data_IF_834983256607
#
_entry.id   IF_834983256607
#
_cell.length_a   1.000
_cell.length_b   1.000
_cell.length_c   1.000
_cell.angle_alpha   90.00
_cell.angle_beta   90.00
_cell.angle_gamma   90.00
#
_symmetry.space_group_name_H-M   'P 1'
#
loop_
_entity.id
_entity.type
_entity.pdbx_description
1 polymer ?
#
# COMPACT_ATOMS: atom_id res chain seq x y z
N UNK A 1 36.87 4.03 -1.99
CA UNK A 1 36.03 4.39 -1.97
C UNK A 1 34.66 3.70 -0.72
N UNK A 2 34.16 4.95 -0.47
CA UNK A 2 33.06 4.41 0.82
C UNK A 2 32.55 3.62 0.38
N UNK A 3 31.98 2.51 1.46
CA UNK A 3 31.35 0.93 0.82
C UNK A 3 29.94 2.00 1.12
N UNK A 4 29.01 1.76 0.11
CA UNK A 4 27.62 1.89 -0.34
C UNK A 4 26.97 1.49 1.03
N UNK A 5 26.41 1.44 2.17
CA UNK A 5 25.32 0.52 2.98
C UNK A 5 24.18 1.67 2.91
N UNK A 6 22.94 0.32 3.36
CA UNK A 6 21.33 0.76 3.79
C UNK A 6 21.37 0.06 5.42
N UNK A 7 19.76 0.77 5.85
CA UNK A 7 19.90 0.60 7.26
C UNK A 7 18.16 -0.56 6.53
N UNK A 8 17.49 -1.41 6.88
CA UNK A 8 16.53 -2.04 6.59
C UNK A 8 15.87 -2.65 7.55
N UNK A 9 14.73 -2.42 7.53
CA UNK A 9 13.59 -2.76 8.64
C UNK A 9 13.11 -4.49 8.34
N UNK A 10 13.24 -5.22 9.92
CA UNK A 10 12.92 -6.45 9.67
C UNK A 10 11.93 -6.95 10.74
N UNK A 11 11.31 -7.57 10.23
CA UNK A 11 10.33 -8.41 11.61
C UNK A 11 11.55 -9.80 11.87
N UNK A 12 11.70 -9.84 13.20
CA UNK A 12 12.14 -11.28 13.33
C UNK A 12 11.32 -12.28 13.51
N UNK A 13 10.02 -12.03 14.54
CA UNK A 13 8.89 -12.97 14.91
C UNK A 13 7.63 -12.00 15.23
N UNK A 14 6.66 -12.65 15.87
CA UNK A 14 5.76 -12.08 16.42
C UNK A 14 6.69 -10.45 17.46
N UNK A 15 5.32 -9.82 16.85
CA UNK A 15 5.55 -8.25 17.71
C UNK A 15 7.28 -8.13 17.69
N UNK A 16 7.83 -8.27 17.14
CA UNK A 16 9.23 -8.04 17.32
C UNK A 16 10.22 -7.81 16.11
N UNK A 17 11.00 -6.39 15.94
CA UNK A 17 11.95 -6.04 14.79
C UNK A 17 13.23 -5.31 15.06
N UNK A 18 14.32 -5.54 14.52
CA UNK A 18 15.45 -4.39 14.54
C UNK A 18 15.51 -4.08 12.94
N UNK A 19 16.68 -2.80 13.10
CA UNK A 19 17.32 -2.13 12.00
C UNK A 19 18.36 -3.22 11.65
N UNK A 20 18.45 -3.35 10.18
CA UNK A 20 19.94 -4.36 9.94
C UNK A 20 20.17 -3.72 8.92
N UNK A 21 21.89 -3.20 9.14
CA UNK A 21 23.23 -2.16 8.26
C UNK A 21 23.40 -3.52 7.72
N UNK A 22 23.37 -2.94 5.95
CA UNK A 22 24.36 -4.00 5.05
C UNK A 22 24.72 -3.12 4.03
N UNK A 23 25.85 -3.60 3.46
CA UNK A 23 26.36 -3.03 2.29
C UNK A 23 25.42 -3.25 0.85
N UNK A 24 25.80 -2.39 0.15
CA UNK A 24 24.80 -2.77 -0.85
C UNK A 24 26.45 -2.84 -2.73
N UNK A 25 25.49 -3.43 -3.26
CA UNK A 25 25.95 -3.52 -4.36
C UNK A 25 26.41 -2.47 -5.52
N UNK A 26 27.08 -2.07 -5.77
CA UNK A 26 27.65 -1.12 -7.36
C UNK A 26 26.24 -0.47 -8.43
N UNK A 27 25.54 -0.08 -8.54
CA UNK A 27 25.01 -0.24 -9.35
C UNK A 27 25.38 -0.97 -10.89
N UNK A 28 24.94 -1.58 -11.46
CA UNK A 28 25.34 -2.28 -12.99
C UNK A 28 24.47 -1.60 -14.12
N UNK A 29 25.34 -1.65 -14.88
CA UNK A 29 24.31 -1.62 -16.32
C UNK A 29 22.68 -1.71 -16.25
N UNK A 30 21.90 -0.66 -16.60
CA UNK A 30 20.46 -1.41 -16.39
C UNK A 30 19.97 -1.22 -14.83
N UNK A 31 20.63 -0.71 -13.81
CA UNK A 31 20.03 -0.35 -12.80
C UNK A 31 20.46 0.75 -11.84
N UNK A 32 19.65 1.19 -11.11
CA UNK A 32 19.31 2.55 -10.36
C UNK A 32 20.08 2.39 -9.09
N UNK A 33 21.08 3.48 -8.06
CA UNK A 33 20.46 3.56 -6.62
C UNK A 33 19.61 4.39 -6.37
N UNK A 34 18.54 4.18 -5.49
CA UNK A 34 17.49 5.23 -5.37
C UNK A 34 17.79 4.95 -3.54
N UNK A 35 17.48 6.46 -3.53
CA UNK A 35 17.44 6.77 -2.19
C UNK A 35 16.20 7.08 -1.45
N UNK A 36 15.96 6.04 -0.29
CA UNK A 36 14.39 6.34 0.24
C UNK A 36 14.23 7.90 0.73
N UNK A 37 12.92 8.65 0.05
CA UNK A 37 12.22 9.30 0.53
C UNK A 37 10.95 9.42 1.37
N UNK A 38 10.17 8.43 1.40
CA UNK A 38 9.27 7.67 2.29
C UNK A 38 9.35 6.51 1.40
N UNK A 39 8.96 6.22 3.16
CA UNK A 39 7.95 4.55 3.11
C UNK A 39 6.76 3.97 3.49
N UNK A 40 5.74 4.07 2.95
CA UNK A 40 4.41 3.89 3.56
C UNK A 40 4.49 2.34 4.51
N UNK A 41 3.41 2.30 5.81
CA UNK A 41 3.13 1.03 5.75
C UNK A 41 1.72 0.51 5.75
N UNK A 42 1.56 -0.49 5.18
CA UNK A 42 -0.08 -1.03 4.52
C UNK A 42 -0.59 -1.79 6.21
N UNK A 43 -0.82 -1.12 7.21
CA UNK A 43 -0.98 -0.97 8.17
C UNK A 43 -2.17 -2.52 8.08
N UNK A 44 -2.86 -3.12 7.42
CA UNK A 44 -3.83 -4.01 7.48
C UNK A 44 -2.96 -5.66 6.95
N UNK A 45 -2.15 -4.91 5.91
CA UNK A 45 -0.99 -6.46 5.64
C UNK A 45 0.21 -6.52 6.43
N UNK A 46 0.59 -5.62 6.61
CA UNK A 46 1.80 -5.59 7.35
C UNK A 46 2.13 -5.65 9.23
N UNK A 47 0.34 -5.54 9.54
CA UNK A 47 0.42 -5.89 10.91
C UNK A 47 -0.14 -7.12 10.98
N UNK A 48 -0.82 -8.21 10.03
CA UNK A 48 -0.55 -9.61 10.09
C UNK A 48 0.94 -10.23 9.95
N UNK A 49 1.91 -9.52 9.05
CA UNK A 49 2.93 -10.22 9.39
C UNK A 49 4.18 -9.82 10.41
N UNK A 50 3.37 -8.64 11.14
CA UNK A 50 4.29 -8.17 12.34
C UNK A 50 3.79 -8.82 13.55
N UNK A 51 2.30 -9.06 13.51
CA UNK A 51 2.00 -10.30 14.90
C UNK A 51 1.73 -11.63 14.54
N UNK A 52 3.03 -11.97 12.84
CA UNK A 52 3.28 -13.68 13.15
C UNK A 52 1.64 -14.66 12.96
N UNK A 53 0.94 -13.54 11.91
CA UNK A 53 -0.40 -14.19 11.84
C UNK A 53 -0.85 -14.38 10.19
N UNK A 54 0.27 -14.83 9.86
CA UNK A 54 -0.12 -15.03 7.99
C UNK A 54 -0.46 -16.60 8.01
N UNK A 55 -2.02 -16.74 7.57
CA UNK A 55 -2.40 -18.17 7.42
C UNK A 55 -1.28 -18.77 6.74
N UNK A 56 -1.30 -20.15 6.73
CA UNK A 56 0.01 -21.04 6.05
C UNK A 56 -0.63 -20.93 4.37
N UNK A 57 -1.70 -20.83 4.30
CA UNK A 57 -2.43 -20.84 2.95
C UNK A 57 -2.16 -19.87 2.20
N UNK A 58 -1.87 -18.96 2.83
CA UNK A 58 -1.72 -17.00 2.24
C UNK A 58 -0.82 -16.67 2.19
N UNK A 59 0.45 -17.90 2.48
CA UNK A 59 1.62 -17.27 2.59
C UNK A 59 2.73 -16.62 1.26
N UNK A 60 2.36 -17.58 0.22
CA UNK A 60 2.62 -17.43 -1.28
C UNK A 60 2.06 -16.20 -2.05
N UNK A 61 0.75 -16.06 -1.50
CA UNK A 61 0.24 -14.74 -1.92
C UNK A 61 0.29 -13.25 -1.50
N UNK A 62 0.78 -13.48 -0.47
CA UNK A 62 0.88 -12.42 0.74
C UNK A 62 2.46 -12.04 0.41
N UNK A 63 3.48 -12.54 -0.34
CA UNK A 63 4.92 -12.56 -0.50
C UNK A 63 4.93 -11.58 -1.08
N UNK A 64 5.54 -10.27 -0.60
CA UNK A 64 5.60 -9.15 -1.44
C UNK A 64 7.02 -9.15 -2.38
N UNK A 65 7.21 -8.33 -3.41
CA UNK A 65 8.25 -8.32 -4.39
C UNK A 65 9.37 -7.67 -3.01
N UNK A 66 10.46 -8.15 -3.84
CA UNK A 66 11.67 -8.14 -3.22
C UNK A 66 11.67 -8.29 -1.63
N UNK A 67 10.76 -9.13 -1.30
CA UNK A 67 11.23 -10.37 -0.13
C UNK A 67 12.23 -10.72 0.16
N UNK A 68 12.82 -10.49 1.57
CA UNK A 68 13.88 -10.94 1.80
C UNK A 68 13.45 -11.84 3.08
N UNK A 69 13.73 -13.20 3.47
CA UNK A 69 13.38 -14.37 4.17
C UNK A 69 11.94 -14.59 4.06
N UNK A 70 11.36 -15.61 5.22
CA UNK A 70 10.30 -15.82 5.27
C UNK A 70 9.86 -15.82 6.68
N UNK A 71 8.02 -15.20 6.23
CA UNK A 71 6.90 -15.52 7.34
C UNK A 71 7.15 -16.56 8.70
N UNK A 72 7.32 -16.06 9.75
CA UNK A 72 7.76 -16.63 11.34
C UNK A 72 8.93 -17.11 11.46
N UNK A 73 10.13 -16.42 10.56
CA UNK A 73 11.22 -15.79 10.81
C UNK A 73 11.77 -14.82 10.62
N UNK A 74 13.10 -14.49 10.27
CA UNK A 74 13.37 -12.88 10.01
C UNK A 74 12.51 -13.04 8.55
N UNK A 75 12.11 -11.73 8.66
CA UNK A 75 11.32 -11.25 7.37
C UNK A 75 11.53 -9.71 6.80
N UNK A 76 12.38 -8.87 5.93
CA UNK A 76 11.79 -7.75 5.78
C UNK A 76 10.86 -7.68 4.56
N UNK A 77 9.85 -7.04 4.73
CA UNK A 77 8.76 -6.90 4.11
C UNK A 77 8.16 -5.07 3.94
N UNK A 78 7.75 -4.78 2.93
CA UNK A 78 6.98 -4.01 2.78
C UNK A 78 6.90 -3.83 1.20
N UNK A 79 6.05 -2.73 0.49
CA UNK A 79 5.96 -2.41 -1.00
C UNK A 79 5.40 -1.08 -1.13
N UNK A 80 6.03 -0.46 -0.32
CA UNK A 80 4.76 0.99 -0.61
C UNK A 80 6.41 2.13 -0.69
N UNK A 81 6.98 2.32 -1.63
CA UNK A 81 8.53 2.84 -1.42
C UNK A 81 8.62 4.18 -2.53
N UNK A 82 9.26 5.28 -1.97
CA UNK A 82 9.34 5.97 -3.06
C UNK A 82 10.71 6.71 -2.65
N UNK A 83 11.47 7.04 -3.71
CA UNK A 83 12.94 7.21 -3.64
C UNK A 83 13.35 8.18 -4.90
N UNK A 84 14.18 8.92 -4.71
CA UNK A 84 14.60 9.43 -5.59
C UNK A 84 16.07 8.83 -6.32
N UNK A 85 15.77 9.00 -7.45
CA UNK A 85 17.38 7.73 -8.30
C UNK A 85 18.62 9.01 -8.30
N UNK A 86 19.27 8.14 -7.60
CA UNK A 86 21.04 9.25 -7.03
C UNK A 86 21.78 9.19 -8.19
N UNK A 87 21.76 7.49 -8.92
CA UNK A 87 22.46 7.22 -9.76
C UNK A 87 21.56 6.26 -10.76
N UNK A 88 22.04 6.15 -11.91
CA UNK A 88 21.10 5.51 -12.93
C UNK A 88 21.11 6.22 -14.40
N UNK A 89 20.45 5.44 -15.57
CA UNK A 89 20.30 6.21 -16.49
C UNK A 89 20.09 7.64 -16.51
N UNK A 90 20.15 8.43 -17.74
CA UNK A 90 19.78 9.23 -17.95
C UNK A 90 18.46 10.27 -17.81
N UNK A 91 17.40 8.97 -18.03
CA UNK A 91 15.88 9.07 -18.23
C UNK A 91 15.63 9.20 -16.73
N UNK A 92 15.56 8.52 -15.74
CA UNK A 92 15.59 7.91 -14.38
C UNK A 92 16.36 9.09 -13.51
N UNK A 93 17.88 9.15 -13.61
CA UNK A 93 18.45 10.15 -12.61
C UNK A 93 17.65 11.42 -12.46
N UNK A 94 17.71 11.28 -10.94
CA UNK A 94 16.81 12.82 -10.12
C UNK A 94 15.84 13.01 -10.47
N UNK A 95 14.99 11.42 -10.81
CA UNK A 95 13.75 11.55 -10.76
C UNK A 95 13.38 10.87 -9.50
N UNK A 96 11.63 11.21 -9.08
CA UNK A 96 11.30 10.44 -8.10
C UNK A 96 10.40 9.20 -8.16
N UNK A 97 10.48 8.21 -7.74
CA UNK A 97 9.90 7.03 -8.47
C UNK A 97 9.54 5.96 -7.07
N UNK A 98 8.29 5.89 -7.58
CA UNK A 98 7.40 4.85 -6.60
C UNK A 98 8.12 3.16 -7.11
N UNK A 99 8.02 2.34 -6.08
CA UNK A 99 8.75 1.49 -6.02
C UNK A 99 7.91 0.24 -5.26
N UNK A 100 7.62 -1.27 -5.64
CA UNK A 100 6.96 -2.76 -4.60
C UNK A 100 8.46 -2.32 -3.72
N UNK A 101 9.13 -1.68 -2.77
CA UNK A 101 10.57 -2.22 -2.48
C UNK A 101 10.13 -1.99 -1.00
N UNK A 102 10.45 -3.15 -0.01
CA UNK A 102 10.50 -3.27 1.38
C UNK A 102 11.36 -1.60 2.43
N UNK A 103 10.65 -1.66 3.39
CA UNK A 103 11.66 -0.47 4.13
C UNK A 103 12.63 -0.36 4.08
N UNK A 104 13.49 0.35 3.54
CA UNK A 104 14.86 0.16 3.86
C UNK A 104 15.55 1.82 3.10
N UNK A 105 16.42 2.27 3.11
CA UNK A 105 16.94 3.58 3.66
C UNK A 105 17.51 4.24 2.04
N UNK A 106 18.09 2.81 1.54
CA UNK A 106 18.82 3.01 0.03
C UNK A 106 18.51 1.53 -0.65
N UNK A 107 18.62 1.79 -1.82
CA UNK A 107 18.71 0.29 -2.44
C UNK A 107 19.13 0.57 -3.98
N UNK A 108 19.62 -0.98 -4.82
CA UNK A 108 20.07 -0.87 -6.01
C UNK A 108 18.74 -1.71 -6.46
N UNK A 109 18.22 -1.25 -7.72
CA UNK A 109 17.02 -2.15 -8.42
C UNK A 109 17.30 -2.05 -9.98
N UNK A 110 17.00 -3.11 -11.10
CA UNK A 110 16.69 -3.14 -11.90
C UNK A 110 15.82 -1.34 -12.40
N UNK A 111 16.16 -1.14 -13.46
CA UNK A 111 15.35 0.81 -13.67
C UNK A 111 13.78 0.12 -14.25
N UNK A 112 13.22 -1.28 -14.71
CA UNK A 112 12.16 -2.02 -15.39
C UNK A 112 11.19 -1.56 -14.31
N UNK A 113 12.02 -1.82 -12.90
CA UNK A 113 10.57 -2.01 -11.36
C UNK A 113 10.85 -0.64 -11.16
N UNK A 114 11.16 0.78 -11.61
CA UNK A 114 10.60 2.03 -11.50
C UNK A 114 9.86 2.59 -12.08
N UNK A 115 8.82 2.82 -11.43
CA UNK A 115 7.65 3.55 -11.82
C UNK A 115 7.95 5.25 -11.42
N UNK A 116 8.19 5.82 -12.59
CA UNK A 116 8.36 7.16 -12.79
C UNK A 116 7.31 8.01 -11.99
N UNK A 117 7.34 9.33 -11.09
CA UNK A 117 6.05 9.98 -10.09
C UNK A 117 6.18 10.98 -11.34
N UNK A 118 5.29 11.19 -11.74
CA UNK A 118 4.80 12.43 -12.72
C UNK A 118 4.55 13.85 -11.47
N UNK A 119 5.66 14.70 -12.44
CA UNK A 119 5.74 15.92 -11.50
C UNK A 119 4.53 16.66 -11.26
N UNK A 120 3.49 17.08 -11.60
CA UNK A 120 2.35 17.39 -10.76
C UNK A 120 1.72 16.62 -9.99
N UNK A 121 1.99 15.49 -9.52
CA UNK A 121 1.66 14.60 -8.23
C UNK A 121 2.39 15.14 -7.34
N UNK A 122 1.71 15.17 -5.88
CA UNK A 122 2.37 15.27 -4.88
C UNK A 122 2.78 13.84 -4.62
N UNK A 123 4.25 14.11 -3.97
CA UNK A 123 5.12 12.36 -4.22
C UNK A 123 4.51 11.94 -2.73
N UNK A 124 4.03 12.49 -1.56
CA UNK A 124 3.20 11.70 -0.35
C UNK A 124 1.83 11.09 -1.01
N UNK A 125 1.05 11.68 -1.93
CA UNK A 125 0.05 10.80 -2.42
C UNK A 125 0.16 9.50 -2.89
N UNK A 126 1.48 9.65 -3.81
CA UNK A 126 1.66 8.16 -4.76
C UNK A 126 1.97 6.90 -3.31
N UNK A 127 2.06 7.23 -1.97
CA UNK A 127 2.24 6.37 -0.79
C UNK A 127 1.07 5.16 -0.97
N UNK A 128 0.02 5.60 -1.42
CA UNK A 128 -1.42 5.47 -1.80
C UNK A 128 -1.38 4.48 -3.14
N UNK A 129 -0.51 4.52 -3.72
CA UNK A 129 -0.33 3.92 -4.89
C UNK A 129 -1.19 2.42 -4.84
N UNK A 130 -0.19 1.92 -4.26
CA UNK A 130 -0.66 0.13 -4.16
C UNK A 130 -2.22 -0.47 -3.12
N UNK A 131 -2.35 0.96 -2.23
CA UNK A 131 -3.94 0.82 -1.79
C UNK A 131 -5.06 0.85 -2.48
N UNK A 132 -4.69 2.22 -3.49
CA UNK A 132 -5.31 2.45 -4.58
C UNK A 132 -5.84 1.44 -5.96
N UNK A 133 -4.10 0.48 -6.46
CA UNK A 133 -4.44 -0.30 -7.37
C UNK A 133 -5.73 -1.46 -6.90
N UNK A 134 -5.66 -1.85 -5.52
CA UNK A 134 -6.24 -2.56 -5.01
C UNK A 134 -7.98 -2.54 -4.92
N UNK A 135 -8.04 -1.31 -4.66
CA UNK A 135 -9.46 -0.43 -4.92
C UNK A 135 -10.31 -0.63 -6.45
N UNK A 136 -9.55 -0.07 -7.18
CA UNK A 136 -9.39 0.39 -8.69
C UNK A 136 -9.78 -1.47 -9.06
N UNK A 137 -9.30 -2.39 -8.75
CA UNK A 137 -9.05 -3.98 -9.41
C UNK A 137 -10.79 -4.21 -9.02
N UNK A 138 -10.68 -4.15 -7.52
CA UNK A 138 -12.03 -4.19 -7.06
C UNK A 138 -12.99 -3.57 -7.55
N UNK A 139 -13.18 -2.72 -7.84
CA UNK A 139 -14.14 -2.21 -8.94
C UNK A 139 -14.27 -2.66 -10.21
N UNK A 140 -13.02 -3.00 -11.08
CA UNK A 140 -13.17 -3.62 -12.03
C UNK A 140 -13.90 -5.01 -12.10
N UNK A 141 -13.77 -5.67 -10.83
CA UNK A 141 -14.59 -6.86 -10.49
C UNK A 141 -15.74 -6.86 -10.48
N UNK A 142 -16.40 -5.71 -9.98
CA UNK A 142 -17.88 -6.31 -9.81
C UNK A 142 -18.89 -4.96 -10.69
N UNK A 143 -17.91 -3.95 -11.27
CA UNK A 143 -18.70 -3.56 -12.60
C UNK A 143 -19.64 -2.04 -12.06
N UNK A 144 -19.66 -1.54 -11.10
CA UNK A 144 -20.33 -0.83 -10.23
C UNK A 144 -21.29 0.40 -11.96
N UNK A 145 -22.86 0.61 -11.52
CA UNK A 145 -22.80 1.50 -12.39
C UNK A 145 -23.99 3.10 -11.67
N UNK A 146 -24.62 3.84 -13.02
CA UNK A 146 -25.38 4.45 -12.62
C UNK A 146 -26.31 4.23 -11.51
N UNK A 147 -26.89 4.82 -10.17
CA UNK A 147 -27.49 4.49 -9.24
C UNK A 147 -27.56 3.33 -8.34
N UNK A 148 -26.24 2.38 -8.28
CA UNK A 148 -25.82 1.49 -6.97
C UNK A 148 -26.08 1.77 -5.91
N UNK A 149 -26.56 1.06 -4.88
CA UNK A 149 -26.40 1.44 -3.57
C UNK A 149 -25.21 0.51 -3.05
N UNK A 150 -23.97 1.26 -2.49
CA UNK A 150 -22.83 0.57 -2.41
C UNK A 150 -22.77 0.44 -0.50
N UNK A 151 -22.39 -1.00 0.17
CA UNK A 151 -22.13 -1.05 1.27
C UNK A 151 -20.96 -1.45 1.32
N UNK A 152 -19.78 -0.76 2.23
CA UNK A 152 -18.62 -0.64 1.97
C UNK A 152 -18.33 -0.98 3.76
N UNK A 153 -17.64 -2.11 4.09
CA UNK A 153 -17.59 -2.39 5.11
C UNK A 153 -16.07 -2.63 5.51
N UNK A 154 -15.52 -1.45 6.45
CA UNK A 154 -13.82 -1.12 7.18
C UNK A 154 -13.80 -0.14 6.35
N UNK A 155 -13.80 0.79 7.20
CA UNK A 155 -13.50 2.40 6.90
C UNK A 155 -11.72 2.71 7.38
N UNK A 156 -10.98 1.45 6.72
CA UNK A 156 -9.99 1.49 6.70
C UNK A 156 -9.14 2.58 5.18
N UNK A 157 -7.87 2.45 4.98
CA UNK A 157 -7.35 2.92 4.03
C UNK A 157 -7.83 2.65 2.45
N UNK A 158 -8.17 1.36 1.64
CA UNK A 158 -8.88 0.67 1.20
C UNK A 158 -10.29 1.18 1.00
N UNK A 159 -10.81 1.16 1.56
CA UNK A 159 -12.23 1.19 1.94
C UNK A 159 -12.95 2.48 1.96
N UNK A 160 -11.83 3.90 2.37
CA UNK A 160 -12.18 5.21 2.32
C UNK A 160 -11.52 5.37 0.97
N UNK A 161 -10.67 4.92 0.13
CA UNK A 161 -10.12 4.71 -1.58
C UNK A 161 -11.03 4.10 -1.77
N UNK A 162 -11.72 3.05 -1.68
CA UNK A 162 -12.88 3.12 -3.02
C UNK A 162 -14.04 3.68 -2.66
N UNK A 163 -14.64 3.92 -1.52
CA UNK A 163 -15.65 5.14 -1.18
C UNK A 163 -15.20 6.62 -2.02
N UNK A 164 -13.73 6.82 -2.22
CA UNK A 164 -13.31 8.22 -3.06
C UNK A 164 -13.98 8.17 -4.18
N UNK A 165 -13.48 6.84 -4.94
CA UNK A 165 -13.15 6.53 -6.29
C UNK A 165 -15.12 6.29 -6.57
N UNK A 166 -15.58 5.19 -6.05
CA UNK A 166 -17.23 5.17 -6.51
C UNK A 166 -17.72 6.33 -6.23
N UNK A 167 -17.99 7.06 -5.04
CA UNK A 167 -18.44 8.37 -5.46
C UNK A 167 -18.33 9.25 -6.55
N UNK A 168 -17.74 9.28 -7.68
CA UNK A 168 -17.63 10.06 -8.92
C UNK A 168 -18.53 9.25 -9.93
N UNK A 169 -19.18 8.11 -9.80
CA UNK A 169 -20.21 7.48 -10.72
C UNK A 169 -21.40 8.59 -10.30
N UNK A 170 -22.25 8.76 -11.42
CA UNK A 170 -23.73 9.13 -11.27
C UNK A 170 -24.66 8.52 -10.71
N UNK A 171 -25.02 8.94 -9.42
CA UNK A 171 -26.30 8.25 -8.53
C UNK A 171 -26.11 7.52 -7.58
N UNK A 172 -24.65 6.67 -7.70
CA UNK A 172 -24.27 5.92 -6.97
C UNK A 172 -24.85 6.94 -5.02
N UNK A 173 -24.83 5.66 -4.50
CA UNK A 173 -24.86 5.66 -3.17
C UNK A 173 -24.45 5.08 -2.61
N UNK A 174 -23.38 5.53 -1.37
CA UNK A 174 -22.77 4.68 -0.38
C UNK A 174 -22.73 5.07 0.96
N UNK A 175 -23.25 3.89 1.34
CA UNK A 175 -22.77 3.41 2.78
C UNK A 175 -21.30 2.82 2.93
N UNK A 176 -20.51 3.14 4.01
CA UNK A 176 -19.41 3.34 4.59
C UNK A 176 -19.98 2.94 6.08
N UNK A 177 -19.12 1.42 6.69
CA UNK A 177 -19.28 1.22 7.72
C UNK A 177 -18.10 0.86 8.50
N UNK A 178 -17.91 1.32 9.67
CA UNK A 178 -16.82 0.67 10.37
C UNK A 178 -17.04 0.83 12.21
N UNK A 179 -16.73 0.00 13.01
CA UNK A 179 -17.02 -0.12 14.17
C UNK A 179 -16.11 0.81 14.95
N UNK A 180 -15.18 1.44 14.91
CA UNK A 180 -14.45 2.33 15.37
C UNK A 180 -15.45 3.68 14.78
N UNK A 181 -15.86 4.69 15.82
CA UNK A 181 -16.43 5.86 15.46
C UNK A 181 -15.54 6.72 15.00
N UNK A 182 -14.52 6.93 15.26
CA UNK A 182 -13.13 7.80 15.04
C UNK A 182 -13.14 7.59 13.62
N UNK A 183 -13.20 6.98 12.72
CA UNK A 183 -13.27 7.00 11.00
C UNK A 183 -13.95 7.65 10.71
N UNK A 184 -15.36 8.12 11.04
CA UNK A 184 -16.07 9.19 11.02
C UNK A 184 -15.97 10.24 10.18
N UNK A 185 -14.31 10.97 10.95
CA UNK A 185 -13.96 11.95 10.45
C UNK A 185 -13.39 11.96 9.05
N UNK A 186 -12.83 10.99 8.72
CA UNK A 186 -12.15 11.03 7.44
C UNK A 186 -13.43 10.50 6.38
N UNK A 187 -14.42 9.61 6.72
CA UNK A 187 -15.48 9.67 5.81
C UNK A 187 -16.50 10.97 5.69
N UNK A 188 -16.41 11.66 6.42
CA UNK A 188 -17.29 13.30 6.68
C UNK A 188 -16.31 14.48 5.39
N UNK A 189 -15.16 14.38 5.71
CA UNK A 189 -14.28 14.96 4.70
C UNK A 189 -14.11 14.56 3.35
N UNK A 190 -14.63 13.11 3.03
CA UNK A 190 -15.16 12.95 1.45
C UNK A 190 -16.73 13.13 1.62
N UNK A 191 -17.08 13.74 2.30
CA UNK A 191 -18.51 13.92 1.90
C UNK A 191 -19.44 12.47 1.50
N UNK A 192 -19.02 11.46 2.56
CA UNK A 192 -19.77 9.83 2.17
C UNK A 192 -20.27 9.47 4.01
N UNK A 193 -21.57 9.06 3.26
CA UNK A 193 -22.17 8.66 4.98
C UNK A 193 -21.64 7.22 5.32
N UNK A 194 -21.06 7.62 6.73
CA UNK A 194 -20.86 7.26 8.06
C UNK A 194 -21.95 5.96 9.01
N UNK A 195 -21.53 5.03 9.06
CA UNK A 195 -22.47 4.44 10.24
C UNK A 195 -21.58 3.79 11.05
N UNK A 196 -21.77 2.86 12.20
CA UNK A 196 -21.44 1.89 13.07
C UNK A 196 -21.88 0.72 13.02
N UNK A 197 -22.93 0.61 11.88
CA UNK A 197 -23.68 -0.61 12.12
C UNK A 197 -24.64 -0.37 10.79
N UNK A 198 -25.30 -1.69 9.58
CA UNK A 198 -25.74 -1.62 8.80
C UNK A 198 -27.05 -1.59 9.29
N UNK A 199 -27.91 -0.19 8.61
CA UNK A 199 -29.00 -0.61 9.14
C UNK A 199 -30.07 -1.36 8.49
N UNK A 200 -30.72 -2.49 9.53
CA UNK A 200 -32.04 -3.41 9.03
C UNK A 200 -32.85 -3.12 7.82
N UNK A 201 -32.99 -2.32 7.33
CA UNK A 201 -33.56 -1.93 6.04
C UNK A 201 -32.56 -1.44 4.89
N UNK A 202 -31.24 -1.32 5.16
CA UNK A 202 -30.89 -0.93 4.10
C UNK A 202 -30.12 -2.02 3.05
N UNK A 203 -30.33 -2.06 1.84
CA UNK A 203 -30.11 -3.10 0.74
C UNK A 203 -29.27 -2.71 -0.44
N UNK A 204 -27.88 -3.13 -0.73
CA UNK A 204 -27.19 -2.73 -1.52
C UNK A 204 -27.15 -3.77 -2.48
N UNK A 205 -26.78 -3.08 -3.68
CA UNK A 205 -26.36 -3.86 -4.55
C UNK A 205 -24.74 -4.60 -4.77
N UNK A 206 -24.56 -4.42 -4.48
CA UNK A 206 -22.80 -4.52 -3.89
C UNK A 206 -22.38 -4.40 -2.88
N UNK A 207 -21.53 -4.86 -2.59
CA UNK A 207 -21.13 -4.97 -1.03
C UNK A 207 -19.78 -5.15 -1.24
N UNK A 208 -18.43 -4.29 -0.50
CA UNK A 208 -17.09 -4.12 -0.47
C UNK A 208 -16.89 -5.04 1.05
N UNK A 209 -15.94 -5.82 1.21
CA UNK A 209 -15.57 -6.30 1.94
C UNK A 209 -14.20 -5.76 2.42
N UNK A 210 -13.43 -4.64 3.33
CA UNK A 210 -12.21 -4.19 3.65
C UNK A 210 -11.54 -3.92 4.84
N UNK A 211 -12.52 -4.93 5.98
CA UNK A 211 -12.17 -4.99 7.21
C UNK A 211 -11.17 -5.67 7.40
N UNK A 212 -10.77 -6.90 6.96
CA UNK A 212 -10.15 -8.15 6.59
C UNK A 212 -10.38 -8.84 8.30
N UNK A 213 -11.58 -8.89 9.07
CA UNK A 213 -12.34 -9.76 9.95
C UNK A 213 -12.49 -11.07 9.61
#
# INVERSE_FOLDING_TARGET
>A
MSKLTAESFWIRKKNASFIKKHSLSIPQKNHALIKTIYSGISYGTEKIVYTGSVPKSQKNLMRCPFQEGDFGGNVKYGYMNIGEVIQGSSTYKKKYVYTLFPHQTQYVLDEKELTIIPTHIPIKRCLLTANMETAINAMWDTLPSCGDKILIIGAGIVGLLMSYILKSIPGVEILLIDRDPKKSKMATKFNIEFRQQVPATYKANIIYECSGD
#
